data_IF_582963381514
#
_entry.id   IF_582963381514
#
_cell.length_a   1.000
_cell.length_b   1.000
_cell.length_c   1.000
_cell.angle_alpha   90.00
_cell.angle_beta   90.00
_cell.angle_gamma   90.00
#
_symmetry.space_group_name_H-M   'P 1'
#
loop_
_entity.id
_entity.type
_entity.pdbx_description
1 polymer ?
#
# COMPACT_ATOMS: atom_id res chain seq x y z
N UNK A 1 -15.71 -64.74 51.32
CA UNK A 1 -14.18 -64.22 50.97
C UNK A 1 -13.70 -64.11 49.61
N UNK A 2 -13.77 -62.86 49.06
CA UNK A 2 -12.80 -62.54 47.72
C UNK A 2 -11.66 -61.92 48.05
N UNK A 3 -10.44 -62.30 48.29
CA UNK A 3 -9.11 -61.49 48.66
C UNK A 3 -9.04 -60.22 47.44
N UNK A 4 -9.01 -59.41 47.82
CA UNK A 4 -8.71 -57.90 47.26
C UNK A 4 -6.89 -58.23 47.36
N UNK A 5 -6.29 -58.52 46.89
CA UNK A 5 -4.71 -59.06 46.89
C UNK A 5 -4.36 -57.05 46.73
N UNK A 6 -4.50 -56.68 47.62
CA UNK A 6 -3.76 -55.49 47.94
C UNK A 6 -2.25 -55.44 47.58
N UNK A 7 -2.00 -55.24 46.02
CA UNK A 7 -0.84 -55.54 45.37
C UNK A 7 -0.18 -53.93 46.31
N UNK A 8 1.33 -54.19 47.08
CA UNK A 8 2.22 -53.24 47.44
C UNK A 8 2.84 -52.35 46.58
N UNK A 9 2.96 -50.90 46.17
CA UNK A 9 3.44 -50.03 45.94
C UNK A 9 4.99 -50.22 45.53
N UNK A 10 5.51 -50.25 43.95
CA UNK A 10 7.17 -50.37 44.00
C UNK A 10 8.07 -49.47 44.90
N UNK A 11 7.52 -48.47 45.37
CA UNK A 11 7.85 -47.39 46.01
C UNK A 11 8.54 -48.20 47.78
N UNK A 12 7.99 -49.02 47.84
CA UNK A 12 7.68 -50.40 48.99
C UNK A 12 8.10 -51.80 48.92
N UNK A 13 8.55 -52.14 47.44
CA UNK A 13 9.18 -53.53 47.56
C UNK A 13 10.24 -53.86 47.71
N UNK A 14 11.20 -53.24 48.89
CA UNK A 14 12.23 -53.69 49.51
C UNK A 14 13.40 -54.61 48.36
N UNK A 15 13.15 -54.36 47.20
CA UNK A 15 14.30 -54.61 46.03
C UNK A 15 14.43 -53.24 45.46
N UNK A 16 15.92 -53.27 44.87
CA UNK A 16 16.41 -52.34 44.65
C UNK A 16 15.21 -51.62 42.60
N UNK A 17 14.84 -50.94 43.06
CA UNK A 17 13.75 -50.21 42.18
C UNK A 17 14.37 -50.01 40.70
N UNK A 18 15.69 -49.73 40.88
CA UNK A 18 16.19 -49.33 39.46
C UNK A 18 16.30 -50.85 38.81
N UNK A 19 16.22 -51.64 39.04
CA UNK A 19 16.35 -52.97 38.25
C UNK A 19 15.14 -53.52 37.37
N UNK A 20 13.89 -53.06 38.05
CA UNK A 20 12.48 -53.23 37.36
C UNK A 20 12.05 -52.40 36.33
N UNK A 21 11.62 -52.56 35.13
CA UNK A 21 11.16 -51.85 33.87
C UNK A 21 10.07 -50.99 34.55
N UNK A 22 10.12 -49.45 34.11
CA UNK A 22 8.62 -48.74 34.53
C UNK A 22 7.65 -49.07 33.89
N UNK A 23 6.34 -49.47 34.23
CA UNK A 23 5.52 -49.63 33.92
C UNK A 23 3.76 -49.01 34.27
N UNK A 24 3.39 -47.97 33.02
CA UNK A 24 2.66 -47.39 32.95
C UNK A 24 1.27 -47.32 33.20
N UNK A 25 0.78 -48.83 33.52
CA UNK A 25 -0.29 -49.22 33.91
C UNK A 25 -0.32 -48.98 35.51
N UNK A 26 0.18 -49.73 36.01
CA UNK A 26 0.93 -50.06 37.68
C UNK A 26 1.27 -48.12 38.07
N UNK A 27 1.92 -47.94 37.79
CA UNK A 27 2.63 -46.14 38.40
C UNK A 27 1.72 -45.48 38.07
N UNK A 28 1.51 -44.96 36.57
CA UNK A 28 0.30 -44.02 36.19
C UNK A 28 -1.22 -43.89 36.57
N UNK A 29 -1.67 -45.02 36.29
CA UNK A 29 -2.33 -44.88 35.94
C UNK A 29 -3.56 -45.67 37.09
N UNK A 30 -3.08 -46.96 37.94
CA UNK A 30 -3.60 -47.42 38.70
C UNK A 30 -3.05 -46.08 39.91
N UNK A 31 -2.14 -45.51 39.82
CA UNK A 31 -1.51 -45.06 40.78
C UNK A 31 -1.21 -43.51 40.32
N UNK A 32 -0.75 -42.52 41.28
CA UNK A 32 -0.24 -41.33 41.34
C UNK A 32 0.89 -41.55 40.84
N UNK A 33 1.67 -41.19 40.02
CA UNK A 33 3.30 -41.11 39.64
C UNK A 33 3.51 -39.59 39.55
N UNK A 34 4.94 -39.58 39.32
CA UNK A 34 6.03 -38.15 39.83
C UNK A 34 6.48 -37.95 38.13
N UNK A 35 7.01 -37.22 37.58
CA UNK A 35 7.82 -37.02 36.41
C UNK A 35 9.11 -38.02 36.47
N UNK A 36 9.63 -38.06 37.22
CA UNK A 36 10.72 -39.18 37.40
C UNK A 36 10.04 -40.77 36.96
N UNK A 37 9.17 -40.89 37.59
CA UNK A 37 9.24 -42.23 37.31
C UNK A 37 7.96 -41.97 36.02
N UNK A 38 7.47 -41.31 35.74
CA UNK A 38 6.77 -41.32 34.33
C UNK A 38 7.99 -41.05 33.11
N UNK A 39 9.41 -40.72 33.44
CA UNK A 39 10.76 -40.26 32.42
C UNK A 39 11.31 -41.98 32.07
N UNK A 40 10.67 -42.50 33.25
CA UNK A 40 11.35 -44.48 33.77
C UNK A 40 10.53 -44.93 32.44
N UNK A 41 9.30 -44.54 32.54
CA UNK A 41 8.39 -45.60 31.42
C UNK A 41 8.61 -45.72 30.33
N UNK A 42 8.55 -44.34 30.15
CA UNK A 42 8.93 -43.91 28.12
C UNK A 42 10.27 -43.92 27.75
N UNK A 43 11.15 -43.86 28.58
CA UNK A 43 13.01 -43.84 28.15
C UNK A 43 12.91 -42.72 27.15
N UNK A 44 12.30 -41.60 26.73
CA UNK A 44 12.20 -40.64 26.09
C UNK A 44 11.60 -39.41 26.23
N UNK A 45 12.66 -38.20 26.46
CA UNK A 45 11.74 -37.02 26.80
C UNK A 45 10.90 -36.66 26.67
N UNK A 46 10.57 -36.40 25.03
CA UNK A 46 9.27 -36.07 24.39
C UNK A 46 7.85 -36.70 24.20
N UNK A 47 8.40 -38.38 24.42
CA UNK A 47 7.08 -39.21 24.99
C UNK A 47 6.41 -39.02 26.58
N UNK A 48 7.65 -38.68 27.17
CA UNK A 48 7.21 -38.39 28.70
C UNK A 48 6.75 -37.28 28.67
N UNK A 49 7.05 -36.18 27.85
CA UNK A 49 6.52 -34.80 28.20
C UNK A 49 5.16 -34.67 27.37
N UNK A 50 4.74 -35.63 26.22
CA UNK A 50 3.47 -36.03 26.06
C UNK A 50 2.31 -36.38 26.96
N UNK A 51 2.91 -37.34 27.53
CA UNK A 51 2.59 -38.11 27.91
C UNK A 51 1.87 -37.01 29.87
N UNK A 52 2.81 -36.34 30.12
CA UNK A 52 3.06 -35.57 31.06
C UNK A 52 2.23 -34.56 31.46
N UNK A 53 1.80 -33.72 30.05
CA UNK A 53 0.97 -32.49 29.51
C UNK A 53 -0.10 -33.20 30.07
N UNK A 54 -0.49 -34.18 29.40
CA UNK A 54 -2.25 -34.90 29.93
C UNK A 54 -2.32 -35.51 31.00
N UNK A 55 -1.42 -35.53 31.88
CA UNK A 55 -1.49 -36.26 32.86
C UNK A 55 -1.66 -35.77 34.33
N UNK A 56 -1.61 -34.19 33.93
CA UNK A 56 -1.22 -33.16 35.20
C UNK A 56 -2.77 -32.78 34.68
N UNK A 57 -3.50 -32.11 33.75
CA UNK A 57 -4.87 -31.18 33.89
C UNK A 57 -5.36 -31.45 32.66
N UNK A 58 -5.72 -32.66 32.24
CA UNK A 58 -6.40 -33.28 30.89
C UNK A 58 -5.92 -32.54 29.66
N UNK A 59 -6.32 -32.67 28.48
CA UNK A 59 -5.89 -32.02 27.00
C UNK A 59 -6.75 -31.49 26.95
N UNK A 60 -6.03 -29.96 26.89
CA UNK A 60 -6.57 -28.42 26.36
C UNK A 60 -6.86 -28.51 25.17
N UNK A 61 -6.41 -29.76 24.22
CA UNK A 61 -7.01 -29.75 22.86
C UNK A 61 -7.83 -30.22 22.92
N UNK A 62 -9.26 -30.77 23.97
CA UNK A 62 -10.27 -31.29 23.52
C UNK A 62 -11.23 -30.67 24.67
N UNK A 63 -12.40 -30.47 24.20
CA UNK A 63 -12.79 -29.93 22.38
C UNK A 63 -11.48 -28.74 22.02
N UNK A 64 -11.16 -28.86 20.56
CA UNK A 64 -10.08 -28.32 20.19
C UNK A 64 -10.85 -26.44 19.81
N UNK A 65 -9.59 -26.10 20.54
CA UNK A 65 -10.13 -24.31 20.72
C UNK A 65 -9.52 -23.48 19.59
N UNK A 66 -8.63 -24.27 18.53
CA UNK A 66 -8.01 -23.84 17.80
C UNK A 66 -9.20 -23.71 16.94
N UNK A 67 -9.24 -21.97 16.15
CA UNK A 67 -9.83 -21.65 14.87
C UNK A 67 -9.42 -21.65 13.31
N UNK A 68 -10.17 -21.97 12.56
CA UNK A 68 -9.77 -21.43 11.02
C UNK A 68 -8.83 -22.82 10.77
N UNK A 69 -8.89 -23.56 10.76
CA UNK A 69 -7.92 -25.16 10.64
C UNK A 69 -6.61 -24.88 11.37
N UNK A 70 -6.73 -24.29 12.65
CA UNK A 70 -5.16 -24.01 12.92
C UNK A 70 -5.12 -25.65 13.82
N UNK A 71 -3.86 -26.01 13.94
CA UNK A 71 -3.13 -27.26 14.54
C UNK A 71 -3.37 -26.66 15.90
N UNK A 72 -3.87 -27.39 17.26
CA UNK A 72 -3.95 -27.42 18.53
C UNK A 72 -2.93 -28.52 18.68
N UNK A 73 -1.64 -27.66 19.75
CA UNK A 73 -1.03 -28.74 20.67
C UNK A 73 -0.95 -28.25 22.38
N UNK A 74 -1.16 -29.20 22.95
CA UNK A 74 -1.57 -29.39 24.50
C UNK A 74 -0.38 -28.85 24.82
N UNK A 75 -0.52 -28.17 26.28
CA UNK A 75 1.20 -27.83 26.52
C UNK A 75 0.49 -27.89 28.51
N UNK A 76 1.11 -27.64 29.52
CA UNK A 76 1.14 -28.32 31.19
C UNK A 76 0.63 -26.56 31.61
N UNK A 77 -0.55 -26.12 31.85
CA UNK A 77 -1.86 -25.63 32.22
C UNK A 77 -2.65 -24.50 31.34
N UNK A 78 -2.18 -25.02 29.99
CA UNK A 78 -1.57 -24.27 28.62
C UNK A 78 -2.36 -25.04 27.58
N UNK A 79 -2.86 -24.09 26.09
CA UNK A 79 -2.49 -25.04 24.90
C UNK A 79 -1.98 -24.04 24.26
N UNK A 80 -1.23 -24.06 22.83
CA UNK A 80 -1.23 -23.06 21.66
C UNK A 80 -1.60 -23.70 20.54
N UNK A 81 -2.12 -22.60 20.11
CA UNK A 81 -2.73 -23.17 18.59
C UNK A 81 -1.80 -22.55 17.40
N UNK A 82 -0.99 -22.98 16.37
CA UNK A 82 -0.52 -23.13 15.32
C UNK A 82 -1.14 -22.53 14.45
N UNK A 83 -1.26 -21.01 14.38
CA UNK A 83 -2.02 -20.61 13.19
C UNK A 83 -1.88 -20.68 11.61
N UNK A 84 -2.30 -20.91 10.95
CA UNK A 84 -2.31 -21.28 9.33
C UNK A 84 -1.52 -19.48 9.49
N UNK A 85 -1.06 -19.42 7.68
CA UNK A 85 -0.54 -17.81 7.25
C UNK A 85 -1.83 -17.18 7.12
N UNK A 86 -1.72 -16.05 7.50
CA UNK A 86 -2.93 -15.04 7.90
C UNK A 86 -3.86 -15.01 8.71
N UNK A 87 -3.47 -15.92 9.81
CA UNK A 87 -4.15 -15.77 11.25
C UNK A 87 -3.56 -15.64 12.14
N UNK A 88 -3.68 -15.28 13.08
CA UNK A 88 -2.92 -14.71 14.41
C UNK A 88 -4.27 -14.70 15.85
N UNK A 89 -3.81 -14.35 16.99
CA UNK A 89 -4.93 -14.58 17.83
C UNK A 89 -4.36 -15.86 18.91
N UNK A 90 -4.94 -15.84 20.20
CA UNK A 90 -4.57 -17.13 21.00
C UNK A 90 -5.23 -18.53 20.56
N UNK A 91 -6.67 -18.58 19.92
CA UNK A 91 -6.93 -19.44 18.90
C UNK A 91 -7.15 -19.21 17.22
N UNK A 92 -6.18 -18.03 17.33
CA UNK A 92 -6.66 -18.08 15.57
C UNK A 92 -7.68 -17.62 15.12
N UNK A 93 -8.38 -16.69 15.75
CA UNK A 93 -9.41 -15.71 15.60
C UNK A 93 -9.11 -14.70 14.97
N UNK A 94 -8.14 -14.60 14.34
CA UNK A 94 -7.77 -13.00 13.98
C UNK A 94 -7.65 -13.50 12.42
N UNK A 95 -8.07 -12.79 11.47
CA UNK A 95 -8.05 -13.11 10.04
C UNK A 95 -7.29 -11.68 9.66
N UNK A 96 -6.07 -11.33 9.04
CA UNK A 96 -4.84 -10.92 8.20
C UNK A 96 -4.87 -11.15 6.89
N UNK A 97 -5.74 -12.33 6.57
CA UNK A 97 -5.13 -13.39 5.17
C UNK A 97 -5.45 -12.09 3.98
N UNK A 98 -6.30 -10.63 4.05
CA UNK A 98 -6.78 -9.77 2.92
C UNK A 98 -5.65 -8.60 3.33
N UNK A 99 -4.95 -8.38 4.81
CA UNK A 99 -3.65 -7.66 4.75
C UNK A 99 -2.40 -8.07 4.52
N UNK A 100 -2.19 -9.44 4.28
CA UNK A 100 -0.93 -10.15 3.59
C UNK A 100 -1.29 -10.23 1.97
N UNK A 101 -0.49 -9.25 1.37
CA UNK A 101 -0.49 -9.11 0.06
C UNK A 101 -1.80 -9.11 -0.43
N UNK A 102 -2.40 -8.49 -0.10
CA UNK A 102 -3.98 -7.92 -0.43
C UNK A 102 -4.55 -9.26 -0.61
N UNK A 103 -4.54 -10.61 -0.23
CA UNK A 103 -5.56 -11.79 -0.25
C UNK A 103 -4.98 -12.63 -1.12
N UNK A 104 -4.04 -12.08 -2.15
CA UNK A 104 -3.16 -12.41 -3.39
C UNK A 104 -4.44 -11.69 -4.57
N UNK A 105 -5.78 -10.92 -3.51
CA UNK A 105 -6.13 -10.08 -5.06
C UNK A 105 -5.48 -8.93 -5.99
N UNK A 106 -5.95 -8.93 -7.46
CA UNK A 106 -5.53 -7.65 -7.94
C UNK A 106 -6.24 -6.15 -7.42
N UNK A 107 -6.97 -5.96 -6.85
CA UNK A 107 -7.80 -5.29 -6.65
C UNK A 107 -8.10 -5.14 -5.22
N UNK A 108 -9.70 -5.80 -5.07
CA UNK A 108 -10.14 -5.13 -3.85
C UNK A 108 -9.82 -6.92 -2.90
N UNK A 109 -10.09 -7.02 -2.04
CA UNK A 109 -9.79 -8.31 -0.88
C UNK A 109 -10.90 -7.55 0.43
N UNK A 110 -11.45 -8.83 0.21
CA UNK A 110 -13.12 -8.66 1.60
C UNK A 110 -13.04 -10.08 1.85
N UNK A 111 -13.67 -10.31 3.23
CA UNK A 111 -13.85 -11.37 4.01
C UNK A 111 -14.94 -11.87 4.03
N UNK A 112 -15.28 -12.76 3.32
CA UNK A 112 -16.95 -13.63 3.38
C UNK A 112 -16.99 -14.56 3.54
N UNK A 113 -17.79 -15.01 5.08
CA UNK A 113 -17.95 -16.52 5.48
C UNK A 113 -19.00 -17.20 4.27
N UNK A 114 -18.74 -18.84 3.64
CA UNK A 114 -17.73 -19.17 3.89
C UNK A 114 -15.61 -19.01 3.42
N UNK A 115 -16.31 -18.16 2.27
CA UNK A 115 -14.59 -17.83 1.61
C UNK A 115 -13.92 -16.96 2.11
N UNK A 116 -12.78 -17.50 2.86
CA UNK A 116 -12.13 -16.74 3.67
C UNK A 116 -11.80 -15.10 2.89
N UNK A 117 -11.26 -15.36 1.61
CA UNK A 117 -10.49 -14.22 0.65
C UNK A 117 -11.26 -14.18 -0.78
N UNK A 118 -12.16 -13.04 -0.60
CA UNK A 118 -13.12 -12.83 -1.68
C UNK A 118 -12.48 -11.55 -2.64
N UNK A 119 -11.86 -11.94 -3.53
CA UNK A 119 -11.27 -10.83 -4.72
C UNK A 119 -12.51 -10.14 -5.51
N UNK A 120 -12.37 -8.70 -5.62
CA UNK A 120 -13.59 -8.09 -6.59
C UNK A 120 -12.83 -7.21 -7.27
N UNK A 121 -13.23 -6.38 -8.20
CA UNK A 121 -12.06 -5.59 -9.51
C UNK A 121 -12.89 -4.55 -8.98
N UNK A 122 -11.60 -3.19 -9.36
CA UNK A 122 -12.53 -1.93 -9.71
C UNK A 122 -13.35 -1.64 -11.12
N UNK A 123 -14.36 -0.68 -11.56
CA UNK A 123 -14.89 -0.19 -12.49
C UNK A 123 -13.96 -0.27 -13.61
N UNK A 124 -14.70 -0.96 -14.45
CA UNK A 124 -14.05 -1.27 -15.86
C UNK A 124 -13.38 -2.57 -16.00
N UNK A 125 -13.25 -2.98 -15.02
CA UNK A 125 -12.77 -4.54 -14.59
C UNK A 125 -13.93 -5.78 -14.59
N UNK A 126 -13.20 -6.91 -14.76
CA UNK A 126 -13.91 -7.90 -14.45
C UNK A 126 -13.21 -8.82 -13.86
N UNK A 127 -13.45 -9.92 -12.78
CA UNK A 127 -12.94 -11.02 -12.15
C UNK A 127 -12.33 -11.75 -13.19
N UNK A 128 -11.30 -12.45 -13.08
CA UNK A 128 -10.69 -13.13 -14.13
C UNK A 128 -11.04 -14.91 -13.38
N UNK A 129 -10.95 -15.77 -13.99
CA UNK A 129 -11.68 -17.29 -13.42
C UNK A 129 -10.84 -17.90 -12.79
N UNK A 130 -9.63 -17.09 -12.25
CA UNK A 130 -8.70 -17.70 -10.96
C UNK A 130 -9.32 -17.23 -9.58
N UNK A 131 -10.73 -16.43 -9.80
CA UNK A 131 -10.89 -15.53 -8.79
C UNK A 131 -9.88 -14.36 -8.05
N UNK A 132 -8.56 -14.21 -8.87
CA UNK A 132 -7.88 -13.26 -7.99
C UNK A 132 -7.92 -12.11 -8.83
N UNK A 133 -7.36 -12.56 -10.28
CA UNK A 133 -6.86 -11.09 -11.15
C UNK A 133 -8.12 -10.90 -11.74
N UNK A 134 -8.18 -9.37 -12.21
CA UNK A 134 -8.85 -8.70 -12.86
C UNK A 134 -8.34 -7.73 -13.89
N UNK A 135 -9.34 -8.19 -14.89
CA UNK A 135 -9.31 -7.67 -16.24
C UNK A 135 -10.02 -6.97 -17.20
N UNK A 136 -9.35 -5.76 -17.84
CA UNK A 136 -10.23 -4.84 -18.56
C UNK A 136 -11.32 -5.99 -19.57
N UNK A 137 -12.36 -5.12 -18.99
CA UNK A 137 -13.59 -4.67 -19.96
C UNK A 137 -14.06 -3.71 -20.56
N UNK A 138 -13.28 -2.68 -20.35
CA UNK A 138 -13.56 -1.56 -21.55
C UNK A 138 -12.35 -1.49 -21.88
N UNK A 139 -12.06 -0.04 -22.89
CA UNK A 139 -10.61 -0.40 -23.42
C UNK A 139 -9.84 1.20 -23.10
N UNK A 140 -11.02 1.58 -22.06
CA UNK A 140 -10.22 3.11 -21.29
C UNK A 140 -10.60 2.35 -19.45
N UNK A 141 -10.13 1.94 -18.70
CA UNK A 141 -10.42 0.83 -17.69
C UNK A 141 -10.16 1.98 -16.68
N UNK A 142 -10.26 2.59 -15.43
CA UNK A 142 -10.19 3.18 -14.59
C UNK A 142 -8.63 3.05 -14.01
N UNK A 143 -7.72 4.01 -14.11
CA UNK A 143 -6.53 4.24 -13.14
C UNK A 143 -5.33 2.67 -13.78
N UNK A 144 -5.47 3.12 -15.47
CA UNK A 144 -4.73 2.38 -16.60
C UNK A 144 -4.02 3.09 -17.60
N UNK A 145 -3.08 3.12 -17.71
CA UNK A 145 -2.53 4.25 -18.38
C UNK A 145 -2.09 3.34 -20.16
N UNK A 146 -3.05 4.20 -21.17
CA UNK A 146 -3.44 3.78 -22.63
C UNK A 146 -2.36 3.86 -23.25
N UNK A 147 -1.90 5.83 -23.17
CA UNK A 147 -0.70 6.26 -24.14
C UNK A 147 -0.09 5.10 -24.63
N UNK A 148 0.42 5.19 -25.75
CA UNK A 148 1.94 4.34 -26.53
C UNK A 148 2.83 4.97 -26.06
N UNK A 149 3.30 6.33 -26.01
CA UNK A 149 4.19 7.16 -25.44
C UNK A 149 4.52 6.92 -23.91
N UNK A 150 3.72 6.77 -23.26
CA UNK A 150 3.78 6.12 -21.66
C UNK A 150 3.72 5.37 -21.80
N UNK A 151 3.38 3.67 -22.26
CA UNK A 151 3.23 2.45 -22.37
C UNK A 151 5.16 2.05 -21.79
N UNK A 152 5.77 2.82 -23.55
CA UNK A 152 7.16 2.32 -23.59
C UNK A 152 7.74 2.40 -22.15
N UNK A 153 7.73 3.29 -21.79
CA UNK A 153 8.37 3.43 -20.81
C UNK A 153 7.89 2.51 -19.56
N UNK A 154 6.57 2.35 -18.82
CA UNK A 154 6.43 1.43 -18.02
C UNK A 154 7.05 -0.34 -18.78
N UNK A 155 7.30 -0.07 -19.39
CA UNK A 155 7.34 -1.62 -20.09
C UNK A 155 9.31 -1.64 -19.29
N UNK A 156 9.73 -0.31 -19.96
CA UNK A 156 11.65 -0.62 -20.23
C UNK A 156 12.15 -0.15 -18.69
N UNK A 157 11.03 0.28 -17.50
CA UNK A 157 11.17 0.48 -15.91
C UNK A 157 10.92 -1.30 -15.14
N UNK A 158 10.12 -1.81 -16.18
CA UNK A 158 10.05 -3.03 -15.38
C UNK A 158 11.57 -4.29 -16.25
N UNK A 159 11.51 -4.32 -17.23
CA UNK A 159 12.77 -4.75 -17.74
C UNK A 159 14.09 -4.26 -16.47
N UNK A 160 14.43 -3.33 -16.27
CA UNK A 160 15.21 -2.79 -15.22
C UNK A 160 15.71 -3.59 -13.96
N UNK A 161 14.75 -4.55 -13.53
CA UNK A 161 14.44 -5.47 -11.91
C UNK A 161 14.50 -6.37 -12.24
N UNK A 162 15.04 -7.26 -13.18
CA UNK A 162 15.30 -8.72 -13.34
C UNK A 162 16.65 -9.11 -13.74
N UNK A 163 17.42 -7.84 -13.37
CA UNK A 163 19.06 -7.94 -13.04
C UNK A 163 19.84 -7.97 -11.64
N UNK A 164 19.30 -8.09 -10.86
CA UNK A 164 19.87 -8.07 -9.45
C UNK A 164 19.58 -9.89 -9.21
N UNK A 165 20.20 -10.75 -9.59
CA UNK A 165 21.09 -11.97 -8.69
C UNK A 165 22.12 -11.25 -7.96
N UNK A 166 21.57 -11.42 -6.67
CA UNK A 166 22.42 -11.41 -5.53
C UNK A 166 23.14 -12.48 -5.02
N UNK A 167 24.07 -12.88 -6.05
CA UNK A 167 25.41 -14.15 -5.76
C UNK A 167 25.81 -13.34 -4.78
N UNK A 168 26.20 -13.13 -3.75
CA UNK A 168 26.75 -12.43 -2.42
C UNK A 168 28.24 -13.83 -2.52
N UNK A 169 29.27 -13.00 -2.86
CA UNK A 169 30.63 -13.88 -2.18
C UNK A 169 31.90 -12.74 -2.83
N UNK A 170 31.84 -11.32 -1.71
CA UNK A 170 33.30 -11.25 -1.52
C UNK A 170 34.79 -11.83 -0.42
N UNK A 171 35.63 -12.36 -0.67
CA UNK A 171 36.87 -11.18 -0.41
C UNK A 171 37.97 -11.71 -0.85
N UNK A 172 38.63 -9.97 -1.20
CA UNK A 172 40.03 -9.68 -1.06
C UNK A 172 41.55 -10.19 -2.05
N UNK A 173 41.84 -8.93 -2.22
CA UNK A 173 43.08 -8.10 -2.17
C UNK A 173 44.12 -8.51 -3.43
N UNK A 174 44.73 -7.05 -3.37
CA UNK A 174 46.42 -7.23 -3.45
C UNK A 174 46.85 -7.15 -4.88
N UNK A 175 47.35 -5.81 -5.29
CA UNK A 175 48.69 -5.75 -6.02
C UNK A 175 49.00 -6.67 -7.51
N UNK A 176 49.50 -4.92 -8.02
CA UNK A 176 51.07 -4.35 -8.98
C UNK A 176 51.87 -5.56 -9.52
N UNK A 177 52.77 -5.29 -10.67
CA UNK A 177 53.05 -4.24 -11.60
C UNK A 177 54.05 -4.64 -12.58
N UNK A 178 53.61 -4.21 -13.74
CA UNK A 178 54.56 -4.04 -14.26
C UNK A 178 54.86 -4.72 -16.28
N UNK A 179 54.71 -3.66 -17.32
CA UNK A 179 54.78 -3.76 -18.89
C UNK A 179 55.72 -4.78 -19.12
N UNK A 180 55.31 -4.69 -20.40
CA UNK A 180 56.46 -4.30 -21.82
C UNK A 180 55.27 -3.85 -22.91
N UNK A 181 55.95 -2.53 -23.68
CA UNK A 181 55.55 -1.98 -24.61
C UNK A 181 55.50 -2.61 -25.90
N UNK A 182 54.52 -2.18 -27.05
CA UNK A 182 55.09 -1.93 -27.98
C UNK A 182 53.61 -1.09 -28.81
N UNK A 183 54.14 0.04 -29.63
CA UNK A 183 53.03 0.96 -29.87
C UNK A 183 52.72 1.06 -31.26
N UNK A 184 51.63 1.74 -31.66
CA UNK A 184 51.22 2.17 -33.03
C UNK A 184 49.67 2.17 -32.86
N UNK A 185 48.99 3.82 -32.35
CA UNK A 185 49.05 4.51 -32.83
C UNK A 185 48.41 5.65 -31.57
N UNK A 186 48.79 7.29 -31.63
CA UNK A 186 48.17 8.24 -30.99
C UNK A 186 46.88 8.74 -31.55
N UNK A 187 45.33 9.50 -31.52
CA UNK A 187 45.64 10.76 -30.47
C UNK A 187 44.80 10.41 -29.59
N UNK A 188 44.62 10.94 -28.81
CA UNK A 188 43.27 10.96 -27.71
C UNK A 188 42.42 12.11 -27.89
N UNK A 189 40.83 12.37 -27.87
CA UNK A 189 39.91 13.09 -27.32
C UNK A 189 39.19 12.60 -26.52
N UNK A 190 39.85 12.80 -25.24
CA UNK A 190 39.10 12.78 -24.02
C UNK A 190 37.66 12.74 -23.78
N UNK A 191 37.21 11.85 -23.78
CA UNK A 191 35.58 11.97 -23.07
C UNK A 191 35.53 11.75 -21.98
N UNK A 192 35.64 13.10 -21.62
CA UNK A 192 35.21 13.06 -19.79
C UNK A 192 33.61 12.24 -20.01
N UNK A 193 33.27 11.55 -19.70
CA UNK A 193 32.27 11.00 -19.15
C UNK A 193 31.57 12.23 -17.61
N UNK A 194 31.46 13.27 -18.15
CA UNK A 194 30.68 14.04 -17.08
C UNK A 194 29.09 13.70 -17.24
N UNK A 195 28.97 13.14 -16.04
CA UNK A 195 27.51 12.69 -15.88
C UNK A 195 26.95 13.96 -16.51
N UNK A 196 26.02 14.01 -17.10
CA UNK A 196 25.03 14.90 -17.69
C UNK A 196 23.99 14.98 -17.02
N UNK A 197 24.65 15.92 -15.54
CA UNK A 197 23.64 16.05 -14.58
C UNK A 197 22.17 16.86 -15.59
N UNK A 198 21.55 16.35 -15.68
CA UNK A 198 19.90 16.81 -16.02
C UNK A 198 19.64 18.00 -15.23
N UNK A 199 20.07 18.76 -14.81
CA UNK A 199 19.48 19.93 -14.32
C UNK A 199 18.16 20.48 -14.58
N UNK A 200 17.06 19.86 -14.41
CA UNK A 200 15.69 20.41 -15.28
C UNK A 200 14.54 19.50 -14.76
N UNK A 201 14.26 19.85 -13.43
CA UNK A 201 13.09 18.83 -13.13
C UNK A 201 12.58 19.36 -12.22
N UNK A 202 11.53 19.90 -12.88
CA UNK A 202 10.55 21.29 -11.84
C UNK A 202 9.45 21.06 -11.81
N UNK A 203 8.89 19.88 -11.21
CA UNK A 203 8.32 20.56 -9.40
C UNK A 203 9.54 19.93 -8.62
N UNK A 204 9.45 20.95 -7.43
CA UNK A 204 10.42 21.13 -6.97
C UNK A 204 11.02 19.20 -6.55
N UNK A 205 12.14 19.28 -7.77
CA UNK A 205 12.81 18.06 -7.94
C UNK A 205 12.03 17.24 -8.30
N UNK A 206 10.77 17.31 -9.53
CA UNK A 206 9.92 16.14 -9.73
C UNK A 206 10.07 16.31 -11.50
N UNK A 207 9.75 15.57 -12.10
CA UNK A 207 9.94 15.12 -13.34
C UNK A 207 8.98 15.22 -14.40
N UNK A 208 8.89 16.25 -15.84
CA UNK A 208 8.49 16.21 -17.10
C UNK A 208 7.86 14.92 -17.39
N UNK A 209 6.43 15.06 -17.15
CA UNK A 209 5.68 13.74 -17.29
C UNK A 209 5.80 13.09 -18.89
N UNK A 210 5.53 12.20 -19.21
CA UNK A 210 4.93 12.21 -20.88
C UNK A 210 3.65 12.52 -20.89
N UNK A 211 3.23 12.58 -22.66
CA UNK A 211 2.37 12.74 -22.63
C UNK A 211 1.40 11.59 -22.58
N UNK A 212 0.11 11.81 -21.90
CA UNK A 212 -0.92 10.68 -21.46
C UNK A 212 -0.21 9.98 -20.19
N UNK A 213 0.67 10.12 -19.63
CA UNK A 213 1.59 9.17 -18.19
C UNK A 213 0.47 9.81 -16.90
N UNK A 214 -0.08 10.76 -17.40
CA UNK A 214 -0.98 10.88 -15.89
C UNK A 214 -2.56 11.08 -16.89
N UNK A 215 -3.48 10.39 -17.45
CA UNK A 215 -4.31 10.63 -17.95
C UNK A 215 -6.04 10.86 -17.47
N UNK A 216 -6.34 11.18 -16.21
CA UNK A 216 -7.33 11.46 -15.33
C UNK A 216 -6.80 12.44 -14.46
N UNK A 217 -5.37 13.29 -15.05
CA UNK A 217 -5.00 14.95 -14.54
C UNK A 217 -6.50 15.63 -15.34
N UNK A 218 -6.63 16.71 -14.87
CA UNK A 218 -7.14 17.58 -14.99
C UNK A 218 -6.60 19.37 -14.69
N UNK A 219 -6.67 20.13 -15.80
CA UNK A 219 -6.46 21.77 -14.98
C UNK A 219 -8.04 22.18 -15.16
N UNK A 220 -7.76 22.65 -13.69
CA UNK A 220 -9.49 23.76 -13.82
C UNK A 220 -8.61 25.07 -13.72
N UNK A 221 -9.39 25.73 -14.83
CA UNK A 221 -9.39 27.41 -15.07
C UNK A 221 -10.85 28.08 -14.63
N UNK A 222 -10.35 29.42 -14.58
CA UNK A 222 -10.99 30.18 -13.49
C UNK A 222 -11.71 31.38 -14.45
N UNK A 223 -12.83 32.03 -14.29
CA UNK A 223 -13.52 32.88 -14.88
C UNK A 223 -12.95 34.15 -15.78
N UNK A 224 -11.08 33.93 -15.08
CA UNK A 224 -10.19 35.02 -16.17
C UNK A 224 -9.79 34.02 -17.64
N UNK A 225 -9.96 32.89 -17.45
CA UNK A 225 -9.47 31.90 -18.52
C UNK A 225 -8.45 31.14 -17.74
N UNK A 226 -7.61 31.68 -16.76
CA UNK A 226 -6.30 31.35 -15.93
C UNK A 226 -6.40 29.87 -15.46
N UNK A 227 -5.26 29.10 -15.74
CA UNK A 227 -5.11 27.63 -15.38
C UNK A 227 -5.07 28.04 -13.77
N UNK A 228 -5.26 27.25 -12.43
CA UNK A 228 -4.46 27.48 -11.61
C UNK A 228 -4.79 26.27 -10.81
N UNK A 229 -5.38 24.99 -10.56
CA UNK A 229 -5.78 24.22 -9.96
C UNK A 229 -5.55 23.17 -10.65
N UNK A 230 -5.92 21.79 -9.87
CA UNK A 230 -5.46 20.73 -10.61
C UNK A 230 -6.88 19.75 -10.27
N UNK A 231 -7.59 18.80 -10.48
CA UNK A 231 -8.93 18.12 -10.48
C UNK A 231 -8.12 15.75 -11.15
N UNK A 232 -8.96 15.35 -10.44
CA UNK A 232 -8.67 14.13 -11.51
C UNK A 232 -10.54 13.78 -11.75
N UNK A 233 -10.19 13.25 -12.83
CA UNK A 233 -11.13 12.28 -13.33
C UNK A 233 -12.22 11.52 -12.92
N UNK A 234 -12.93 10.99 -12.52
CA UNK A 234 -13.53 10.02 -11.15
C UNK A 234 -14.88 8.96 -12.60
N UNK A 235 -15.11 9.84 -13.31
CA UNK A 235 -15.96 8.99 -14.40
C UNK A 235 -16.32 10.41 -15.65
N UNK A 236 -16.97 9.53 -16.62
CA UNK A 236 -16.84 10.84 -17.95
C UNK A 236 -17.81 12.21 -17.23
N UNK A 237 -18.63 12.52 -16.41
CA UNK A 237 -19.24 13.56 -16.11
C UNK A 237 -18.86 14.39 -14.88
N UNK A 238 -17.86 13.46 -14.09
CA UNK A 238 -17.73 13.97 -12.75
C UNK A 238 -16.10 14.38 -12.73
N UNK A 239 -15.21 15.51 -11.76
CA UNK A 239 -14.16 15.40 -11.83
C UNK A 239 -14.51 15.67 -10.11
N UNK A 240 -13.09 15.15 -9.46
CA UNK A 240 -12.78 15.65 -7.99
C UNK A 240 -11.54 16.45 -7.98
N UNK A 241 -11.99 17.67 -6.99
CA UNK A 241 -10.89 18.43 -6.74
C UNK A 241 -10.46 19.44 -5.17
N UNK A 242 -9.95 19.80 -4.93
CA UNK A 242 -10.34 20.57 -3.41
C UNK A 242 -11.46 21.68 -3.65
N UNK A 243 -11.97 21.90 -2.46
CA UNK A 243 -13.32 22.85 -2.33
C UNK A 243 -12.67 24.42 -2.21
N UNK A 244 -11.63 24.68 -2.05
CA UNK A 244 -10.99 26.17 -2.28
C UNK A 244 -11.13 26.25 -3.27
N UNK A 245 -11.17 25.47 -4.43
CA UNK A 245 -10.90 25.63 -5.82
C UNK A 245 -12.23 26.72 -6.63
N UNK A 246 -12.06 28.11 -7.19
CA UNK A 246 -13.18 28.69 -7.78
C UNK A 246 -12.80 28.75 -9.30
N UNK A 247 -13.39 27.20 -9.52
CA UNK A 247 -12.98 27.02 -11.19
C UNK A 247 -14.47 27.39 -12.00
N UNK A 248 -14.50 27.35 -13.05
CA UNK A 248 -15.36 27.67 -14.24
C UNK A 248 -15.56 26.43 -15.37
N UNK A 249 -14.28 26.16 -15.51
CA UNK A 249 -14.10 25.68 -16.88
C UNK A 249 -13.05 24.15 -16.52
N UNK A 250 -13.26 23.03 -17.27
CA UNK A 250 -12.04 21.45 -17.06
C UNK A 250 -11.38 22.04 -18.48
N UNK A 251 -9.87 21.25 -18.36
CA UNK A 251 -9.26 20.92 -19.78
C UNK A 251 -8.70 19.43 -19.20
N UNK A 252 -9.29 18.30 -19.62
CA UNK A 252 -9.07 17.26 -19.60
C UNK A 252 -7.59 16.81 -21.16
N UNK A 253 -7.16 15.94 -20.70
CA UNK A 253 -6.31 15.30 -21.78
C UNK A 253 -5.14 16.54 -21.87
N UNK A 254 -4.85 17.86 -21.52
CA UNK A 254 -3.43 18.51 -21.53
C UNK A 254 -2.73 18.45 -21.04
N UNK A 255 -1.73 18.57 -21.81
CA UNK A 255 0.21 18.19 -21.04
C UNK A 255 0.73 19.46 -21.11
N UNK A 256 0.74 20.39 -22.42
CA UNK A 256 1.61 21.60 -22.18
C UNK A 256 0.58 22.74 -22.35
N UNK A 257 0.15 23.36 -21.54
CA UNK A 257 -0.52 24.74 -21.22
C UNK A 257 -0.47 25.82 -22.28
N UNK A 258 0.81 25.65 -22.76
CA UNK A 258 1.49 26.57 -23.97
C UNK A 258 1.01 26.12 -25.61
N UNK A 259 0.58 25.35 -25.70
CA UNK A 259 0.21 24.20 -26.67
C UNK A 259 -0.68 23.69 -27.27
N UNK A 260 -1.20 23.51 -28.34
CA UNK A 260 -2.10 22.95 -28.37
C UNK A 260 -2.07 21.46 -28.90
N UNK A 261 -2.39 20.61 -28.38
CA UNK A 261 -1.88 19.18 -28.54
C UNK A 261 -2.83 18.30 -29.29
N UNK A 262 -3.92 18.61 -28.93
CA UNK A 262 -5.06 18.18 -29.62
C UNK A 262 -5.87 17.47 -29.29
N UNK A 263 -5.60 16.98 -27.89
CA UNK A 263 -5.58 16.20 -26.87
C UNK A 263 -6.75 16.45 -25.40
N UNK A 264 -7.19 17.37 -25.90
CA UNK A 264 -7.59 18.27 -24.84
C UNK A 264 -9.54 18.90 -25.21
N UNK A 265 -10.11 18.23 -24.20
CA UNK A 265 -11.18 18.07 -23.99
C UNK A 265 -11.80 19.37 -22.52
N UNK A 266 -12.29 20.24 -23.53
CA UNK A 266 -12.82 21.50 -22.88
C UNK A 266 -14.09 20.93 -22.24
N UNK A 267 -14.57 21.01 -20.96
CA UNK A 267 -15.91 21.16 -20.15
C UNK A 267 -16.36 22.55 -19.07
N UNK A 268 -18.08 23.19 -19.39
CA UNK A 268 -17.97 23.70 -18.01
C UNK A 268 -18.18 23.14 -16.86
N UNK A 269 -17.82 23.57 -16.27
CA UNK A 269 -18.71 23.21 -14.63
C UNK A 269 -20.19 23.70 -14.65
N UNK A 270 -20.96 22.88 -14.45
CA UNK A 270 -22.51 23.29 -14.25
C UNK A 270 -22.90 23.23 -12.53
N UNK A 271 -22.07 22.64 -12.08
CA UNK A 271 -22.23 22.45 -10.82
C UNK A 271 -20.93 22.25 -9.71
N UNK A 272 -20.64 22.77 -8.73
CA UNK A 272 -19.66 22.83 -7.78
C UNK A 272 -20.51 22.23 -6.44
N UNK A 273 -20.19 21.14 -5.97
CA UNK A 273 -20.45 20.49 -4.81
C UNK A 273 -19.78 20.50 -3.82
N UNK A 274 -19.21 20.98 -2.96
CA UNK A 274 -18.25 20.82 -1.60
C UNK A 274 -18.87 20.03 -1.36
N UNK A 275 -17.77 19.59 0.18
CA UNK A 275 -18.49 18.79 0.84
C UNK A 275 -19.45 19.25 2.29
N UNK A 276 -20.19 18.68 2.12
CA UNK A 276 -21.42 19.35 2.92
C UNK A 276 -21.07 19.91 4.85
N UNK A 277 -19.93 19.74 4.93
CA UNK A 277 -19.02 20.23 5.99
C UNK A 277 -18.25 21.03 6.05
N UNK A 278 -17.54 20.94 4.96
CA UNK A 278 -16.96 22.18 4.63
C UNK A 278 -16.99 23.61 5.17
N UNK A 279 -16.36 24.57 5.25
CA UNK A 279 -17.07 25.42 5.69
C UNK A 279 -15.54 26.53 5.78
N UNK A 280 -15.13 27.69 4.68
CA UNK A 280 -14.21 28.12 4.40
C UNK A 280 -13.99 29.21 5.32
N UNK A 281 -15.10 29.97 6.19
CA UNK A 281 -14.79 30.87 7.14
C UNK A 281 -14.40 30.20 8.38
N UNK A 282 -14.74 28.91 8.83
CA UNK A 282 -14.13 28.59 10.26
C UNK A 282 -12.71 27.67 9.61
N UNK A 283 -12.55 27.07 8.70
CA UNK A 283 -11.56 26.16 8.41
C UNK A 283 -11.23 26.02 7.21
N UNK A 284 -10.95 26.92 6.32
CA UNK A 284 -10.35 26.46 4.78
C UNK A 284 -9.77 25.45 4.15
N UNK A 285 -9.44 23.93 5.24
CA UNK A 285 -8.48 23.06 5.01
C UNK A 285 -9.57 21.94 5.20
N UNK A 286 -10.54 22.28 6.09
CA UNK A 286 -11.30 21.00 6.76
C UNK A 286 -12.47 20.64 6.05
N UNK A 287 -12.47 18.99 5.38
CA UNK A 287 -12.98 18.39 4.34
C UNK A 287 -12.98 19.47 3.22
N UNK A 288 -12.06 19.92 2.66
CA UNK A 288 -11.57 20.46 1.76
C UNK A 288 -11.33 19.31 0.24
N UNK A 289 -12.40 18.95 -0.37
CA UNK A 289 -12.91 18.29 -1.14
C UNK A 289 -14.10 18.75 -1.93
N UNK A 290 -14.53 18.64 -3.30
CA UNK A 290 -15.39 19.28 -3.91
C UNK A 290 -15.66 18.30 -5.21
N UNK A 291 -16.63 18.41 -5.78
CA UNK A 291 -17.04 17.42 -7.03
C UNK A 291 -17.78 18.14 -7.99
N UNK A 292 -17.02 18.34 -9.26
CA UNK A 292 -17.80 19.33 -10.08
C UNK A 292 -18.59 18.22 -11.20
N UNK A 293 -19.75 18.70 -11.66
CA UNK A 293 -20.49 18.26 -12.69
C UNK A 293 -20.19 18.49 -13.78
N UNK A 294 -20.01 18.15 -14.99
CA UNK A 294 -19.30 18.34 -16.45
C UNK A 294 -21.23 19.15 -17.25
N UNK A 295 -20.75 19.79 -17.76
CA UNK A 295 -22.03 20.18 -18.58
C UNK A 295 -22.00 18.96 -20.24
N UNK A 296 -21.32 18.66 -20.80
CA UNK A 296 -21.26 17.35 -21.59
C UNK A 296 -20.02 16.34 -20.71
N UNK A 297 -20.07 14.76 -21.26
CA UNK A 297 -19.40 13.83 -21.18
C UNK A 297 -18.18 13.80 -21.40
N UNK A 298 -17.35 13.19 -20.70
CA UNK A 298 -15.75 13.58 -21.37
C UNK A 298 -15.83 12.33 -22.14
N UNK A 299 -15.10 12.21 -23.23
CA UNK A 299 -14.99 10.66 -24.11
C UNK A 299 -13.72 10.10 -23.95
N UNK A 300 -13.79 8.98 -23.24
CA UNK A 300 -12.40 8.67 -23.19
C UNK A 300 -12.05 8.24 -24.00
N UNK A 301 -10.21 8.16 -24.10
CA UNK A 301 -9.25 8.13 -25.40
C UNK A 301 -7.76 7.27 -24.47
N UNK A 302 -6.67 7.35 -25.04
CA UNK A 302 -5.72 7.36 -24.32
C UNK A 302 -4.66 8.34 -23.35
N UNK A 303 -5.54 9.21 -23.13
CA UNK A 303 -4.99 10.83 -22.95
C UNK A 303 -6.04 11.46 -22.16
N UNK A 304 -7.42 10.75 -21.91
CA UNK A 304 -8.43 10.95 -21.20
C UNK A 304 -9.15 9.42 -20.52
N UNK A 305 -8.40 9.29 -19.21
CA UNK A 305 -9.27 8.26 -18.72
C UNK A 305 -9.88 8.56 -17.07
N UNK A 306 -10.40 7.73 -16.18
CA UNK A 306 -10.81 8.01 -15.23
C UNK A 306 -9.65 7.33 -13.93
N UNK A 307 -9.40 8.22 -13.03
CA UNK A 307 -8.97 7.47 -11.80
C UNK A 307 -9.73 6.62 -11.09
N UNK A 308 -9.22 5.19 -10.73
CA UNK A 308 -9.41 4.00 -10.09
C UNK A 308 -10.23 4.72 -8.10
N UNK A 309 -11.55 4.61 -8.20
CA UNK A 309 -11.59 4.72 -6.36
C UNK A 309 -11.53 3.42 -5.64
N UNK A 310 -10.68 3.54 -4.47
CA UNK A 310 -11.09 2.16 -3.90
C UNK A 310 -11.94 2.18 -2.98
N UNK A 311 -12.07 0.84 -2.09
CA UNK A 311 -12.47 1.29 -0.74
C UNK A 311 -12.11 1.99 -0.20
N UNK A 312 -13.07 1.71 1.34
CA UNK A 312 -12.16 3.14 2.30
C UNK A 312 -11.25 2.58 2.82
N UNK A 313 -11.31 0.58 3.40
CA UNK A 313 -10.09 0.14 4.03
C UNK A 313 -9.39 -0.71 2.70
N UNK A 314 -9.18 -0.33 2.01
CA UNK A 314 -8.53 -0.84 0.53
C UNK A 314 -7.74 0.50 0.65
N UNK A 315 -8.02 1.90 -0.06
CA UNK A 315 -7.37 2.84 0.35
C UNK A 315 -6.27 3.40 1.09
N UNK A 316 -7.06 3.19 2.25
CA UNK A 316 -6.14 3.57 3.80
C UNK A 316 -5.17 1.87 3.97
N UNK A 317 -5.50 1.07 3.15
CA UNK A 317 -3.85 0.44 3.08
C UNK A 317 -3.30 0.85 2.01
N UNK A 318 -3.44 0.61 1.04
CA UNK A 318 -2.91 0.97 0.18
C UNK A 318 -1.93 2.65 0.27
N UNK A 319 -2.24 3.29 1.07
CA UNK A 319 -1.50 4.63 1.52
C UNK A 319 -0.74 4.18 2.43
N UNK A 320 -0.30 3.19 3.39
CA UNK A 320 0.00 3.47 4.09
C UNK A 320 1.34 2.16 3.60
N UNK A 321 1.13 1.85 2.72
CA UNK A 321 2.39 1.04 2.19
C UNK A 321 3.01 1.34 1.06
N UNK A 322 2.90 2.86 0.42
CA UNK A 322 2.87 3.34 -1.14
C UNK A 322 3.89 4.02 -0.78
N UNK A 323 4.37 4.68 -1.47
CA UNK A 323 4.95 5.93 -2.44
C UNK A 323 3.86 6.54 -3.56
N UNK A 324 3.44 7.33 -3.20
CA UNK A 324 2.25 8.41 -4.10
C UNK A 324 2.85 9.01 -5.16
N UNK A 325 1.95 9.15 -6.08
CA UNK A 325 2.38 10.07 -7.28
C UNK A 325 1.60 11.18 -7.02
N UNK A 326 2.06 12.46 -7.30
CA UNK A 326 1.59 13.62 -7.47
C UNK A 326 1.90 14.08 -8.88
N UNK A 327 0.94 14.79 -9.34
CA UNK A 327 1.16 15.37 -10.64
C UNK A 327 0.39 16.72 -10.80
N UNK A 328 0.67 18.13 -11.38
CA UNK A 328 0.38 19.31 -12.29
C UNK A 328 1.14 20.16 -12.57
N UNK A 329 0.80 21.44 -12.76
CA UNK A 329 0.80 22.51 -13.19
C UNK A 329 1.60 23.51 -12.47
N UNK A 330 1.66 23.13 -11.18
CA UNK A 330 2.03 24.02 -10.08
C UNK A 330 3.73 25.11 -10.40
N UNK A 331 3.56 25.64 -8.93
CA UNK A 331 4.85 26.34 -9.11
C UNK A 331 5.95 25.16 -8.78
N UNK A 332 7.25 25.69 -9.72
CA UNK A 332 8.36 24.77 -9.60
C UNK A 332 9.12 24.77 -8.95
N UNK A 333 9.58 25.42 -7.95
CA UNK A 333 9.82 26.81 -7.12
C UNK A 333 8.84 27.55 -5.90
N UNK A 334 9.46 27.42 -4.84
CA UNK A 334 8.88 28.16 -4.22
C UNK A 334 8.62 29.75 -4.33
N UNK A 335 8.00 30.97 -4.64
CA UNK A 335 7.42 31.66 -5.36
C UNK A 335 7.87 31.59 -6.69
N UNK A 336 7.95 30.54 -7.64
CA UNK A 336 8.64 30.58 -8.62
C UNK A 336 7.28 30.50 -9.63
N UNK A 337 7.82 30.08 -11.41
CA UNK A 337 6.60 30.11 -12.40
C UNK A 337 6.25 28.76 -12.23
N UNK A 338 5.02 28.68 -12.74
CA UNK A 338 4.47 27.84 -13.12
C UNK A 338 4.80 26.84 -14.27
N UNK A 339 4.82 25.16 -14.04
CA UNK A 339 5.16 24.63 -15.20
C UNK A 339 4.18 24.39 -16.23
N UNK A 340 4.84 24.79 -17.54
CA UNK A 340 4.22 24.80 -19.12
C UNK A 340 3.33 23.39 -18.91
N UNK A 341 4.58 22.33 -19.02
CA UNK A 341 4.93 21.12 -19.16
C UNK A 341 3.84 20.30 -17.96
N UNK A 342 2.94 19.28 -18.19
CA UNK A 342 2.55 18.43 -16.64
C UNK A 342 3.78 17.63 -16.21
N UNK A 343 3.95 17.81 -14.96
CA UNK A 343 4.96 17.14 -14.08
C UNK A 343 4.23 16.14 -13.00
N UNK A 344 5.17 15.25 -12.77
CA UNK A 344 4.97 14.19 -11.87
C UNK A 344 6.33 13.89 -10.76
N UNK A 345 5.98 14.04 -9.27
CA UNK A 345 6.53 13.84 -8.83
C UNK A 345 6.13 12.90 -7.35
N UNK A 346 7.33 11.58 -7.24
CA UNK A 346 7.00 10.26 -5.97
C UNK A 346 7.01 11.03 -5.18
N UNK A 347 5.95 10.96 -3.93
CA UNK A 347 6.13 11.54 -2.95
C UNK A 347 5.73 10.55 -1.70
N UNK A 348 6.51 9.87 -0.88
CA UNK A 348 6.38 8.96 0.44
C UNK A 348 5.21 9.48 1.57
N UNK A 349 4.38 8.71 1.87
CA UNK A 349 3.38 8.81 2.99
C UNK A 349 4.52 9.12 3.91
N UNK A 350 3.84 10.34 5.21
CA UNK A 350 4.33 10.39 6.38
C UNK A 350 3.46 10.07 7.23
N UNK A 351 4.09 9.30 8.81
CA UNK A 351 3.53 8.62 9.51
C UNK A 351 3.21 10.21 9.93
N UNK A 352 1.68 10.13 10.79
CA UNK A 352 0.82 10.86 11.86
C UNK A 352 1.91 11.51 12.71
N UNK A 353 2.22 10.73 13.71
CA UNK A 353 3.18 11.36 14.47
C UNK A 353 4.54 12.15 14.19
N UNK A 354 5.06 12.26 12.78
CA UNK A 354 6.02 12.52 12.61
C UNK A 354 5.68 14.30 11.84
N UNK A 355 4.09 14.30 10.90
CA UNK A 355 3.06 14.84 10.40
C UNK A 355 2.71 16.01 11.75
N UNK A 356 2.87 15.46 12.76
CA UNK A 356 1.55 16.75 13.16
C UNK A 356 3.25 17.58 14.30
N UNK A 357 4.52 16.71 13.99
CA UNK A 357 5.82 17.56 14.74
C UNK A 357 5.88 18.52 14.06
N UNK A 358 5.78 18.23 12.70
CA UNK A 358 6.41 19.23 11.16
C UNK A 358 5.60 20.51 11.29
N UNK A 359 4.27 20.81 11.66
CA UNK A 359 3.99 21.87 11.83
C UNK A 359 3.18 22.45 13.06
N UNK A 360 2.82 23.51 13.81
CA UNK A 360 2.13 24.38 14.64
C UNK A 360 0.63 24.33 14.02
N UNK A 361 0.25 24.13 12.89
CA UNK A 361 -1.15 23.96 12.61
C UNK A 361 -1.43 22.53 13.11
N UNK A 362 -2.87 22.42 13.13
CA UNK A 362 -3.76 21.24 13.36
C UNK A 362 -4.20 20.24 12.38
N UNK A 363 -3.32 19.22 11.88
CA UNK A 363 -3.43 17.78 11.06
C UNK A 363 -4.75 17.41 11.57
N UNK A 364 -5.86 17.29 10.77
CA UNK A 364 -7.00 16.61 11.44
C UNK A 364 -7.39 15.08 10.63
N UNK A 365 -7.46 14.10 11.01
CA UNK A 365 -7.96 12.96 10.97
C UNK A 365 -8.22 12.55 9.44
N UNK A 366 -8.76 13.47 9.09
CA UNK A 366 -8.96 13.46 7.13
C UNK A 366 -8.26 13.77 6.69
N UNK A 367 -7.17 14.36 6.53
CA UNK A 367 -5.89 15.08 6.19
C UNK A 367 -4.56 13.28 6.33
N UNK A 368 -3.46 14.05 5.80
CA UNK A 368 -1.99 13.17 5.67
C UNK A 368 -1.01 13.95 5.44
N UNK A 369 0.23 13.42 5.23
CA UNK A 369 0.94 14.00 5.18
C UNK A 369 1.64 13.52 4.11
N UNK A 370 2.75 14.17 2.85
CA UNK A 370 3.43 13.31 2.04
C UNK A 370 4.75 14.20 1.69
N UNK A 371 5.88 13.57 1.46
CA UNK A 371 6.90 14.12 1.20
C UNK A 371 8.72 13.61 2.15
N UNK A 372 9.20 14.84 1.57
CA UNK A 372 10.88 13.71 2.21
C UNK A 372 11.49 14.80 3.58
N UNK A 373 11.97 14.36 4.37
CA UNK A 373 12.14 14.76 5.36
C UNK A 373 13.13 15.92 5.61
N UNK A 374 13.84 15.47 4.27
CA UNK A 374 15.31 16.18 4.32
C UNK A 374 14.51 17.12 2.74
N UNK A 375 13.41 17.67 2.63
CA UNK A 375 12.55 18.82 1.86
C UNK A 375 13.73 18.38 0.36
N UNK A 376 13.24 19.48 -0.17
CA UNK A 376 14.05 19.83 -1.59
C UNK A 376 13.16 19.17 -2.39
N UNK A 377 11.96 18.33 -2.35
CA UNK A 377 11.11 17.78 -3.24
C UNK A 377 9.74 17.86 -2.61
N UNK A 378 8.58 18.73 -2.83
CA UNK A 378 7.36 18.91 -3.16
C UNK A 378 6.33 19.03 -3.16
N UNK A 379 4.94 19.01 -3.31
CA UNK A 379 4.01 20.07 -3.96
C UNK A 379 3.90 21.16 -3.96
N UNK A 380 3.61 22.16 -4.75
CA UNK A 380 3.04 23.38 -4.16
C UNK A 380 2.54 24.13 -4.66
N UNK A 381 1.84 25.46 -4.92
CA UNK A 381 1.45 26.43 -5.27
C UNK A 381 0.48 25.95 -7.10
N UNK A 382 -0.77 25.96 -7.09
CA UNK A 382 -0.91 25.62 -8.16
C UNK A 382 -1.34 23.92 -8.46
N UNK A 383 -0.75 23.28 -7.94
CA UNK A 383 -0.92 21.93 -7.52
C UNK A 383 -2.21 21.71 -6.86
N UNK A 384 -2.63 22.16 -6.20
CA UNK A 384 -3.89 22.50 -5.35
C UNK A 384 -5.13 21.89 -5.99
N UNK A 385 -5.82 20.94 -5.66
CA UNK A 385 -6.84 19.92 -6.22
C UNK A 385 -6.47 18.82 -6.58
N UNK A 386 -4.92 18.78 -7.42
CA UNK A 386 -4.11 17.67 -7.90
C UNK A 386 -4.64 15.97 -7.40
N UNK A 387 -4.22 15.34 -8.01
CA UNK A 387 -4.35 13.92 -7.32
C UNK A 387 -3.00 13.45 -6.61
N UNK A 388 -3.36 12.85 -5.51
CA UNK A 388 -2.56 11.98 -5.21
C UNK A 388 -2.62 10.75 -5.10
N UNK A 389 -1.98 10.10 -6.07
CA UNK A 389 -2.53 8.42 -6.64
C UNK A 389 -1.24 7.12 -6.29
N UNK A 390 -1.74 6.30 -5.82
CA UNK A 390 -0.84 4.72 -5.81
C UNK A 390 -1.27 3.61 -6.80
N UNK A 391 -0.02 2.85 -7.15
CA UNK A 391 -0.10 2.01 -8.10
C UNK A 391 -0.10 0.96 -6.97
N UNK A 392 -0.85 -0.10 -7.68
CA UNK A 392 -0.99 -1.36 -7.41
C UNK A 392 -1.00 -2.40 -8.71
N UNK A 393 -0.23 -3.29 -8.90
CA UNK A 393 -0.23 -4.31 -9.55
C UNK A 393 -0.70 -3.73 -11.32
N UNK A 394 -0.27 -2.78 -11.50
CA UNK A 394 -0.40 -1.72 -12.62
C UNK A 394 -1.45 -1.21 -13.04
N UNK A 395 -2.54 -1.06 -12.21
CA UNK A 395 -3.57 -0.23 -11.49
C UNK A 395 -3.13 1.14 -10.97
N UNK A 396 -3.56 2.08 -11.02
CA UNK A 396 -3.93 3.62 -10.27
C UNK A 396 -5.20 3.86 -9.51
N UNK A 397 -4.70 4.29 -8.33
CA UNK A 397 -5.65 4.41 -7.27
C UNK A 397 -6.19 6.18 -7.01
N UNK A 398 -6.96 6.77 -6.79
CA UNK A 398 -7.16 7.86 -6.21
C UNK A 398 -6.87 7.91 -4.65
N UNK A 399 -5.52 8.14 -3.86
CA UNK A 399 -5.93 8.10 -2.52
C UNK A 399 -5.24 8.96 -1.43
N UNK A 400 -5.35 10.12 -2.11
CA UNK A 400 -5.50 11.70 -2.03
C UNK A 400 -5.75 12.78 -2.73
N UNK A 401 -5.85 13.93 -2.28
CA UNK A 401 -6.19 15.02 -2.86
C UNK A 401 -5.13 16.41 -2.39
N UNK A 402 -3.90 17.21 -3.37
CA UNK A 402 -3.54 18.09 -2.68
C UNK A 402 -4.09 18.82 -2.37
N UNK A 403 -4.36 19.66 -1.45
CA UNK A 403 -4.82 20.75 -0.52
C UNK A 403 -4.18 21.69 -0.28
N UNK A 404 -3.25 22.37 0.75
CA UNK A 404 -2.36 23.31 0.86
C UNK A 404 -0.95 22.52 1.89
N UNK A 405 -0.43 23.67 1.80
CA UNK A 405 1.40 23.00 2.33
C UNK A 405 1.64 24.67 3.21
N UNK A 406 2.72 24.43 4.32
CA UNK A 406 3.70 25.97 4.65
C UNK A 406 4.16 26.65 3.63
N UNK A 407 5.64 25.93 3.51
CA UNK A 407 6.45 26.43 2.33
C UNK A 407 6.62 25.01 1.50
N UNK A 408 6.81 25.34 0.43
CA UNK A 408 7.10 24.18 -0.82
C UNK A 408 8.60 23.58 -0.52
N UNK A 409 8.82 22.32 0.02
CA UNK A 409 9.87 21.80 0.10
C UNK A 409 10.99 22.21 0.83
N UNK A 410 10.71 22.92 2.25
CA UNK A 410 11.23 23.16 3.31
C UNK A 410 11.54 21.84 3.61
N UNK A 411 13.15 21.76 4.77
CA UNK A 411 13.13 20.59 5.17
C UNK A 411 12.74 20.42 6.45
N UNK A 412 12.33 19.78 6.51
CA UNK A 412 11.02 19.30 7.97
C UNK A 412 10.10 19.56 7.67
N UNK A 413 9.49 19.79 6.35
CA UNK A 413 7.80 20.35 6.42
C UNK A 413 7.76 19.52 5.11
N UNK A 414 6.47 19.05 4.98
CA UNK A 414 5.55 17.88 4.38
C UNK A 414 4.20 18.68 3.34
N UNK A 415 3.73 18.40 2.54
CA UNK A 415 2.52 18.69 2.00
C UNK A 415 1.81 18.08 2.46
N UNK A 416 0.13 18.96 2.27
CA UNK A 416 -1.05 18.36 3.46
C UNK A 416 -1.56 17.66 2.06
N UNK A 417 -2.23 16.60 2.24
CA UNK A 417 -4.05 15.92 1.67
C UNK A 417 -4.87 15.91 2.34
N UNK A 418 -6.11 16.00 1.41
CA UNK A 418 -7.19 15.62 1.87
C UNK A 418 -7.12 14.05 1.63
N UNK A 419 -7.66 13.04 2.69
CA UNK A 419 -7.53 11.58 2.47
C UNK A 419 -8.30 11.02 1.77
N UNK A 420 -8.52 10.73 0.55
CA UNK A 420 -9.83 10.59 0.06
C UNK A 420 -10.63 9.11 1.05
N UNK A 421 -9.81 8.33 1.49
CA UNK A 421 -10.58 7.07 1.82
C UNK A 421 -11.64 7.38 3.00
N UNK A 422 -11.39 8.94 3.74
CA UNK A 422 -12.60 9.17 4.44
C UNK A 422 -14.18 9.72 4.01
N UNK A 423 -13.67 9.73 2.35
CA UNK A 423 -15.05 10.58 1.19
C UNK A 423 -15.31 9.84 0.03
N UNK A 424 -14.75 8.12 0.17
CA UNK A 424 -15.21 7.16 -1.03
C UNK A 424 -16.50 7.40 -0.83
N UNK A 425 -17.69 7.05 0.64
CA UNK A 425 -18.66 6.93 0.09
C UNK A 425 -19.55 8.11 0.07
N UNK A 426 -18.97 9.56 0.02
CA UNK A 426 -20.53 10.37 -0.23
C UNK A 426 -20.06 10.40 -1.66
N UNK A 427 -18.56 10.33 -2.55
CA UNK A 427 -18.44 10.34 -3.79
C UNK A 427 -19.09 9.82 -4.34
N UNK A 428 -19.54 8.58 -4.07
CA UNK A 428 -20.17 7.30 -4.70
C UNK A 428 -21.61 7.66 -4.61
N UNK A 429 -21.85 7.99 -3.61
CA UNK A 429 -23.39 8.56 -3.54
C UNK A 429 -23.86 9.69 -4.32
N UNK A 430 -23.34 10.76 -4.40
CA UNK A 430 -22.89 11.72 -5.01
C UNK A 430 -23.30 11.55 -6.79
N UNK A 431 -22.08 10.94 -6.82
CA UNK A 431 -21.60 10.83 -8.74
C UNK A 431 -22.42 9.66 -9.03
N UNK A 432 -23.45 8.65 -8.65
CA UNK A 432 -24.13 7.32 -8.64
C UNK A 432 -23.14 6.22 -9.39
N UNK A 433 -22.19 6.55 -8.68
CA UNK A 433 -20.65 5.26 -8.91
C UNK A 433 -21.23 4.09 -8.15
N UNK A 434 -21.52 3.15 -8.72
CA UNK A 434 -21.48 1.74 -8.17
C UNK A 434 -20.54 1.16 -7.97
#
# INVERSE_FOLDING_TARGET
RGSVLQRQRRANSNRLEEVIPGNLERECIEEKCSYEEAREVFENEERTMQFWQTYIDGDQCNPNPCKNGAVCKDQINSYVCWCPAGYEGKNCEIDFTCAIKNGGCKHFCSHDPPQKVVCSCAAGYKLHEDGKSCEPTVPYPCGRITAPEAKRKLTRSMNTFEHWNITGNDPDDAHDEVLDNTTETSTAATTRITPVLRTGTRVVGGSESMKGEVPWQVLLVNSYGLGFCGGSIINEKWVVTAAHSRVTSVSAGEHNVESDDHTEQWRKVVRLLPHPTYNAAVNEYHNDIALLELDQPLTFNSYVTPICLGSREFTNALLKQGIGTVSGWGKQLFHGRTATTLQVLRVPFVDRPTCLKSTSTTILHNMFCAGFPSGGRDTCEGDSGGPYTTEIEGTWFLTGITSWGEECALPGKYGIYTRVSKYVNWIKQTTRLT
#
